data_IF_127653010078
#
_entry.id   IF_127653010078
#
_cell.length_a   1.000
_cell.length_b   1.000
_cell.length_c   1.000
_cell.angle_alpha   90.00
_cell.angle_beta   90.00
_cell.angle_gamma   90.00
#
_symmetry.space_group_name_H-M   'P 1'
#
loop_
_entity.id
_entity.type
_entity.pdbx_description
1 polymer ?
#
# COMPACT_ATOMS: atom_id res chain seq x y z
N UNK A 1 0.21 15.76 16.39
CA UNK A 1 1.17 15.73 15.63
C UNK A 1 1.26 16.46 14.05
N UNK A 2 1.85 17.00 12.92
CA UNK A 2 1.91 17.23 12.26
C UNK A 2 2.74 16.48 11.49
N UNK A 3 2.66 15.86 10.16
CA UNK A 3 4.02 15.04 9.41
C UNK A 3 3.72 15.29 7.99
N UNK A 4 4.58 15.67 7.39
CA UNK A 4 4.57 15.70 5.73
C UNK A 4 5.15 14.89 5.17
N UNK A 5 4.30 14.36 4.35
CA UNK A 5 4.85 12.96 3.03
C UNK A 5 5.99 13.61 1.95
N UNK A 6 7.03 12.98 1.84
CA UNK A 6 7.92 13.26 0.53
C UNK A 6 7.88 11.69 -0.01
N UNK A 7 8.52 11.77 -1.23
CA UNK A 7 9.00 10.45 -2.23
C UNK A 7 10.33 11.02 -2.41
N UNK A 8 11.57 10.34 -2.21
CA UNK A 8 12.82 10.39 -2.86
C UNK A 8 12.77 10.76 -4.53
N UNK A 9 11.97 9.90 -5.10
CA UNK A 9 12.26 9.67 -6.26
C UNK A 9 10.73 10.78 -6.93
N UNK A 10 10.44 11.39 -6.16
CA UNK A 10 8.94 12.61 -6.42
C UNK A 10 9.48 13.47 -7.10
N UNK A 11 9.24 13.84 -8.50
CA UNK A 11 9.28 15.45 -8.66
C UNK A 11 7.89 16.66 -8.30
N UNK A 12 6.85 15.74 -7.49
CA UNK A 12 5.89 16.78 -7.14
C UNK A 12 6.14 18.25 -6.21
N UNK A 13 5.92 19.37 -6.67
CA UNK A 13 6.28 20.37 -5.81
C UNK A 13 4.64 20.95 -4.66
N UNK A 14 3.41 19.39 -4.52
CA UNK A 14 2.60 19.57 -3.87
C UNK A 14 3.11 19.40 -2.49
N UNK A 15 2.38 20.15 -1.59
CA UNK A 15 2.28 19.52 0.25
C UNK A 15 1.21 18.31 0.45
N UNK A 16 1.96 17.16 0.40
CA UNK A 16 1.08 16.41 1.46
C UNK A 16 0.99 15.99 2.62
N UNK A 17 0.48 15.80 3.89
CA UNK A 17 0.66 16.02 5.24
C UNK A 17 -0.65 15.14 5.88
N UNK A 18 -0.17 15.17 6.92
CA UNK A 18 -1.59 14.11 7.87
C UNK A 18 -1.19 14.93 9.57
N UNK A 19 -2.18 15.18 9.86
CA UNK A 19 -2.27 15.29 11.43
C UNK A 19 -2.76 14.43 11.96
N UNK A 20 -2.08 14.05 13.09
CA UNK A 20 -2.87 12.54 14.13
C UNK A 20 -1.91 12.98 15.56
N UNK A 21 -2.41 12.08 16.37
CA UNK A 21 -2.43 11.81 17.51
C UNK A 21 -0.77 10.64 17.97
N UNK A 22 -0.26 10.27 16.50
CA UNK A 22 0.59 9.21 16.68
C UNK A 22 2.08 9.77 17.18
N UNK A 23 2.83 9.51 17.66
CA UNK A 23 4.54 9.67 17.75
C UNK A 23 4.63 9.78 16.65
N UNK A 24 6.15 10.26 15.79
CA UNK A 24 6.82 10.32 15.00
C UNK A 24 7.27 8.56 14.35
N UNK A 25 7.65 7.87 15.49
CA UNK A 25 7.93 6.85 15.43
C UNK A 25 6.51 5.62 15.23
N UNK A 26 5.28 5.94 15.41
CA UNK A 26 4.26 4.86 15.36
C UNK A 26 4.04 4.99 14.41
N UNK A 27 4.10 6.74 13.73
CA UNK A 27 3.55 7.15 12.17
C UNK A 27 4.28 6.25 11.49
N UNK A 28 5.54 6.23 12.00
CA UNK A 28 6.24 5.59 10.43
C UNK A 28 6.23 4.36 9.90
N UNK A 29 5.47 4.05 11.61
CA UNK A 29 5.41 2.05 11.47
C UNK A 29 3.79 1.98 11.00
N UNK A 30 2.71 2.59 11.24
CA UNK A 30 1.44 3.11 10.40
C UNK A 30 1.63 3.27 9.00
N UNK A 31 2.77 4.11 8.54
CA UNK A 31 3.16 4.15 7.11
C UNK A 31 3.87 2.78 6.53
N UNK A 32 4.77 2.10 7.10
CA UNK A 32 5.31 1.08 7.07
C UNK A 32 4.54 -0.27 6.76
N UNK A 33 3.28 -0.31 7.47
CA UNK A 33 2.68 -1.17 7.26
C UNK A 33 1.72 -0.94 6.02
N UNK A 34 0.76 -0.09 5.75
CA UNK A 34 0.71 0.36 4.49
C UNK A 34 1.47 -0.16 3.51
N UNK A 35 2.61 0.05 3.05
CA UNK A 35 3.78 -0.07 2.16
C UNK A 35 3.86 -1.94 1.79
N UNK A 36 3.96 -2.28 3.26
CA UNK A 36 4.22 -3.78 3.59
C UNK A 36 3.08 -4.87 2.91
N UNK A 37 1.85 -4.42 3.29
CA UNK A 37 0.34 -4.35 2.43
C UNK A 37 0.60 -4.54 0.66
N UNK A 38 0.76 -3.49 0.32
CA UNK A 38 1.41 -3.45 -1.18
C UNK A 38 1.88 -3.77 -1.90
N UNK A 39 3.24 -4.28 -0.96
CA UNK A 39 3.93 -5.28 -1.66
C UNK A 39 3.84 -6.54 -2.05
N UNK A 40 3.03 -7.23 -0.77
CA UNK A 40 2.47 -8.53 -1.41
C UNK A 40 1.22 -8.77 -2.12
N UNK A 41 0.97 -7.63 -2.26
CA UNK A 41 -0.01 -7.80 -3.72
C UNK A 41 0.45 -7.76 -5.02
N UNK A 42 -0.77 -8.09 -5.92
CA UNK A 42 -0.33 -8.57 -7.47
C UNK A 42 0.09 -7.26 -8.00
N UNK A 43 1.49 -7.00 -8.45
CA UNK A 43 1.81 -6.06 -9.16
C UNK A 43 1.39 -6.27 -10.55
N UNK A 44 0.32 -4.98 -11.10
CA UNK A 44 -0.35 -4.42 -11.94
C UNK A 44 0.71 -4.34 -13.38
N UNK A 45 0.67 -4.50 -14.50
CA UNK A 45 1.46 -3.87 -15.23
C UNK A 45 0.93 -2.27 -15.58
N UNK A 46 -0.03 -1.84 -14.92
CA UNK A 46 -1.06 -0.43 -15.28
C UNK A 46 -0.39 0.30 -14.03
N UNK A 47 -0.15 -0.10 -12.99
CA UNK A 47 0.33 0.41 -11.76
C UNK A 47 1.44 0.58 -11.34
N UNK A 48 2.26 1.18 -10.98
CA UNK A 48 3.50 1.53 -10.57
C UNK A 48 3.37 0.40 -9.17
N UNK A 49 4.90 0.02 -8.82
CA UNK A 49 5.09 -1.09 -7.62
C UNK A 49 5.08 -0.56 -6.41
N UNK A 50 5.28 0.75 -6.40
CA UNK A 50 5.51 2.23 -5.04
C UNK A 50 4.15 2.65 -4.84
N UNK A 51 3.93 3.08 -3.77
CA UNK A 51 3.22 4.19 -3.26
C UNK A 51 3.73 5.80 -3.48
N UNK A 52 2.69 6.41 -4.00
CA UNK A 52 3.78 7.97 -3.70
C UNK A 52 3.28 8.89 -2.30
N UNK A 53 3.08 10.03 -2.30
CA UNK A 53 2.92 11.08 -1.38
C UNK A 53 1.28 10.90 -1.01
N UNK A 54 0.52 11.21 -2.36
CA UNK A 54 -0.96 11.57 -2.22
C UNK A 54 -1.32 10.11 -2.03
N UNK A 55 -0.97 9.26 -2.69
CA UNK A 55 -1.57 7.63 -2.49
C UNK A 55 -1.31 7.00 -1.24
N UNK A 56 -0.24 7.88 -0.61
CA UNK A 56 -0.24 7.43 0.56
C UNK A 56 -1.16 7.98 1.94
N UNK A 57 -0.83 9.49 2.15
CA UNK A 57 -2.11 10.12 2.58
C UNK A 57 -3.41 9.25 2.22
N UNK A 58 -4.04 9.41 1.30
CA UNK A 58 -4.94 8.72 0.73
C UNK A 58 -5.55 7.03 1.80
N UNK A 59 -4.51 6.77 1.32
CA UNK A 59 -4.28 5.58 2.26
C UNK A 59 -4.63 5.63 3.78
N UNK A 60 -3.50 6.46 4.07
CA UNK A 60 -3.45 6.75 5.79
C UNK A 60 -5.00 7.09 6.44
N UNK A 61 -5.65 8.01 5.36
CA UNK A 61 -6.88 8.05 6.06
C UNK A 61 -8.04 7.25 5.17
N UNK A 62 -7.82 5.93 4.91
CA UNK A 62 -8.60 5.03 4.31
C UNK A 62 -8.18 3.96 5.82
N UNK A 63 -7.28 3.94 6.44
CA UNK A 63 -7.18 2.55 7.09
C UNK A 63 -7.01 2.96 8.50
N UNK A 64 -6.57 4.63 8.65
CA UNK A 64 -6.97 4.85 10.26
C UNK A 64 -7.92 6.24 10.25
N UNK A 65 -8.17 6.82 9.46
CA UNK A 65 -9.12 8.32 9.51
C UNK A 65 -8.49 9.21 9.98
N UNK A 66 -7.09 9.55 9.76
CA UNK A 66 -6.04 9.86 10.20
C UNK A 66 -6.66 11.46 9.02
N UNK A 67 -5.95 12.67 9.70
CA UNK A 67 -6.52 14.33 8.74
C UNK A 67 -5.90 14.30 7.74
N UNK A 68 -6.17 14.58 6.54
CA UNK A 68 -5.23 14.96 5.70
C UNK A 68 -4.82 16.41 5.30
N UNK A 69 -4.10 17.26 5.35
CA UNK A 69 -3.27 18.34 5.14
C UNK A 69 -2.69 18.28 3.60
N UNK A 70 -3.47 19.40 2.81
CA UNK A 70 -2.86 19.52 1.39
C UNK A 70 -2.48 21.04 1.20
N UNK A 71 -2.28 21.90 2.22
CA UNK A 71 -1.84 23.25 2.41
C UNK A 71 -0.42 22.74 2.98
N UNK A 72 0.69 23.70 2.58
CA UNK A 72 1.87 24.22 3.21
C UNK A 72 1.58 24.43 5.11
N UNK A 73 2.00 24.15 6.01
CA UNK A 73 1.82 23.79 7.14
C UNK A 73 3.27 24.12 7.72
N UNK A 74 3.17 24.18 9.01
CA UNK A 74 4.00 23.91 9.82
C UNK A 74 4.22 22.56 10.47
N UNK A 75 5.54 21.56 10.41
CA UNK A 75 5.52 19.95 10.19
C UNK A 75 6.55 20.05 11.34
N UNK A 76 5.79 18.92 12.35
CA UNK A 76 6.71 18.21 13.38
C UNK A 76 8.11 17.55 12.64
N UNK A 77 7.60 16.95 12.02
CA UNK A 77 8.81 16.10 10.94
C UNK A 77 8.38 15.59 9.23
N UNK A 78 9.21 15.30 8.64
CA UNK A 78 9.05 14.85 7.09
C UNK A 78 9.39 13.46 7.17
N UNK A 79 8.50 12.58 6.79
CA UNK A 79 8.57 11.33 6.25
C UNK A 79 8.70 10.98 4.91
N UNK A 80 9.81 10.05 4.42
CA UNK A 80 9.83 9.65 3.13
C UNK A 80 9.36 8.62 2.91
N UNK A 81 8.45 8.40 2.14
CA UNK A 81 7.51 7.04 1.71
C UNK A 81 8.25 6.33 1.06
N UNK A 82 9.29 6.83 0.54
CA UNK A 82 10.33 5.56 -0.09
C UNK A 82 10.90 4.69 0.61
N UNK A 83 11.85 5.51 1.32
CA UNK A 83 12.56 4.63 2.18
C UNK A 83 11.68 4.12 3.57
N UNK A 84 10.67 4.99 4.32
CA UNK A 84 10.57 5.04 5.27
C UNK A 84 10.54 3.11 5.53
N UNK A 85 9.92 2.31 4.97
CA UNK A 85 9.87 0.69 5.21
C UNK A 85 11.62 0.07 5.33
N UNK A 86 12.20 0.80 4.87
CA UNK A 86 13.77 -0.09 5.21
C UNK A 86 14.25 0.19 6.26
N UNK A 87 13.81 1.53 7.55
CA UNK A 87 14.30 1.86 8.57
C UNK A 87 13.45 0.97 9.77
N UNK A 88 12.39 -0.01 9.39
CA UNK A 88 11.55 -1.07 10.38
C UNK A 88 11.64 -2.57 9.87
N UNK A 89 12.17 -2.71 8.26
CA UNK A 89 11.89 -3.95 7.84
C UNK A 89 13.50 -4.61 8.24
N UNK A 90 14.70 -3.74 8.35
CA UNK A 90 15.75 -3.78 8.37
C UNK A 90 16.53 -3.83 9.95
N UNK A 91 15.85 -2.96 10.72
CA UNK A 91 16.09 -2.70 12.30
C UNK A 91 15.05 -2.91 13.53
N UNK A 92 13.91 -3.15 12.83
CA UNK A 92 12.88 -3.32 13.78
C UNK A 92 11.92 -4.47 14.33
N UNK A 93 11.03 -4.97 14.95
CA UNK A 93 10.34 -6.05 15.56
C UNK A 93 8.92 -5.74 14.49
N UNK A 94 8.63 -6.75 13.34
CA UNK A 94 7.64 -6.77 12.67
C UNK A 94 5.97 -6.92 13.71
N UNK A 95 6.80 -7.10 15.33
CA UNK A 95 5.21 -6.87 16.38
C UNK A 95 4.87 -5.61 16.50
N UNK A 96 5.98 -4.31 16.57
CA UNK A 96 6.02 -3.27 16.43
C UNK A 96 4.42 -2.65 15.25
N UNK A 97 5.38 -3.05 13.78
CA UNK A 97 4.09 -2.71 12.59
C UNK A 97 3.19 -3.51 12.88
N UNK A 98 2.92 -4.87 13.57
CA UNK A 98 1.61 -5.27 13.73
C UNK A 98 0.58 -4.31 14.18
N UNK A 99 0.93 -3.45 15.42
CA UNK A 99 -0.14 -2.87 15.89
C UNK A 99 -0.77 -2.22 15.25
N UNK A 100 -0.22 -1.70 14.02
CA UNK A 100 -1.54 -0.92 13.09
C UNK A 100 -1.81 -1.73 12.06
N UNK A 101 -1.99 -3.09 12.19
CA UNK A 101 -3.00 -3.76 11.26
C UNK A 101 -3.90 -3.80 11.18
N UNK A 102 -4.83 -3.92 10.14
CA UNK A 102 -6.23 -3.83 10.27
C UNK A 102 -6.98 -4.84 8.94
N UNK A 103 -8.64 -4.80 9.18
CA UNK A 103 -9.46 -5.63 9.05
C UNK A 103 -9.34 -5.54 7.25
N UNK A 104 -9.06 -6.36 6.13
CA UNK A 104 -9.12 -6.56 5.27
C UNK A 104 -8.11 -5.08 3.92
N UNK A 105 -7.06 -5.10 5.30
CA UNK A 105 -5.88 -4.30 4.82
C UNK A 105 -5.84 -4.50 2.72
N UNK A 106 -5.36 -5.89 2.75
CA UNK A 106 -5.23 -6.51 1.29
C UNK A 106 -6.69 -5.97 0.11
N UNK A 107 -7.87 -6.13 0.45
CA UNK A 107 -9.06 -5.87 0.29
C UNK A 107 -8.76 -4.29 -0.26
N UNK A 108 -8.89 -3.49 0.63
CA UNK A 108 -8.89 -2.06 0.72
C UNK A 108 -7.82 -1.21 -0.27
N UNK A 109 -6.48 -1.97 0.04
CA UNK A 109 -5.62 -1.45 -1.40
C UNK A 109 -5.79 -2.31 -2.81
N UNK A 110 -6.48 -3.30 -2.80
CA UNK A 110 -7.09 -3.75 -4.28
C UNK A 110 -8.38 -2.67 -4.63
N UNK A 111 -8.99 -2.24 -3.92
CA UNK A 111 -10.20 -1.76 -3.84
C UNK A 111 -9.40 0.28 -4.81
N UNK A 112 -8.23 0.15 -3.67
CA UNK A 112 -7.33 1.56 -3.90
C UNK A 112 -6.87 1.30 -5.46
N UNK A 113 -6.22 0.38 -6.16
CA UNK A 113 -5.67 0.12 -6.82
C UNK A 113 -6.49 -0.03 -8.06
N UNK A 114 -7.52 -0.12 -7.91
CA UNK A 114 -8.65 -0.30 -8.92
C UNK A 114 -9.27 1.00 -9.24
N UNK A 115 -9.28 1.53 -7.99
CA UNK A 115 -10.10 3.19 -8.24
C UNK A 115 -8.82 4.51 -8.84
N UNK A 116 -7.93 4.00 -8.77
CA UNK A 116 -6.61 4.48 -9.42
C UNK A 116 -6.57 4.12 -11.11
N UNK A 117 -7.15 2.82 -11.31
CA UNK A 117 -6.67 1.95 -12.34
C UNK A 117 -7.72 2.69 -13.41
N UNK A 118 -9.15 2.76 -12.57
CA UNK A 118 -10.20 3.66 -13.41
C UNK A 118 -10.11 4.75 -13.57
N UNK A 119 -9.40 5.99 -12.80
CA UNK A 119 -9.21 6.98 -13.00
C UNK A 119 -8.51 7.71 -14.16
N UNK A 120 -7.11 6.51 -14.21
CA UNK A 120 -6.36 6.23 -15.25
C UNK A 120 -7.18 6.08 -16.65
N UNK A 121 -7.41 4.99 -16.57
CA UNK A 121 -8.45 4.33 -17.88
C UNK A 121 -9.58 5.98 -18.58
N UNK A 122 -10.29 6.99 -17.78
CA UNK A 122 -11.07 7.40 -17.62
C UNK A 122 -10.54 8.92 -18.92
N UNK A 123 -9.09 9.10 -18.21
CA UNK A 123 -8.27 9.84 -19.22
C UNK A 123 -7.32 9.45 -20.59
N UNK A 124 -6.73 7.61 -20.05
CA UNK A 124 -6.68 7.49 -21.66
C UNK A 124 -6.76 5.90 -21.59
N UNK A 125 -7.46 5.93 -23.25
CA UNK A 125 -7.96 4.75 -22.93
C UNK A 125 -6.99 3.45 -23.37
N UNK A 126 -6.64 2.25 -23.14
CA UNK A 126 -5.29 1.41 -23.00
C UNK A 126 -6.53 -0.01 -22.36
N UNK A 127 -5.55 -1.07 -23.41
CA UNK A 127 -6.30 -2.18 -23.45
C UNK A 127 -5.70 -2.90 -21.95
N UNK A 128 -4.56 -2.68 -21.81
CA UNK A 128 -3.77 -3.16 -20.40
C UNK A 128 -4.49 -2.97 -19.29
N UNK A 129 -5.29 -1.33 -19.22
CA UNK A 129 -5.60 -0.76 -18.07
C UNK A 129 -7.12 -1.48 -17.65
N UNK A 130 -7.94 -1.87 -19.10
CA UNK A 130 -8.88 -2.62 -18.86
C UNK A 130 -8.78 -4.25 -18.90
N UNK A 131 -7.67 -5.03 -18.98
CA UNK A 131 -7.30 -6.00 -18.74
C UNK A 131 -7.00 -5.94 -17.14
N UNK A 132 -5.94 -5.02 -16.90
CA UNK A 132 -5.27 -5.23 -15.29
C UNK A 132 -7.15 -4.52 -14.51
N UNK A 133 -7.84 -4.22 -14.76
CA UNK A 133 -9.21 -3.66 -14.36
C UNK A 133 -9.86 -5.07 -13.86
N UNK A 134 -10.26 -5.89 -15.19
CA UNK A 134 -11.06 -6.79 -15.25
C UNK A 134 -10.39 -8.29 -14.32
N UNK A 135 -9.19 -8.06 -13.96
CA UNK A 135 -8.48 -8.96 -13.04
C UNK A 135 -8.55 -8.36 -11.71
N UNK A 136 -8.64 -7.24 -11.29
CA UNK A 136 -9.13 -6.71 -10.21
C UNK A 136 -10.47 -7.00 -9.73
N UNK A 137 -11.26 -6.86 -10.24
CA UNK A 137 -12.84 -6.87 -10.19
C UNK A 137 -12.88 -8.71 -10.22
N UNK A 138 -12.29 -9.43 -10.77
CA UNK A 138 -12.53 -11.10 -10.77
C UNK A 138 -11.61 -11.06 -8.78
N UNK A 139 -10.98 -10.44 -8.83
CA UNK A 139 -9.80 -10.97 -7.25
C UNK A 139 -10.62 -10.24 -6.18
N UNK A 140 -11.27 -8.97 -6.39
CA UNK A 140 -12.40 -8.41 -5.26
C UNK A 140 -13.52 -9.42 -5.44
N UNK A 141 -13.91 -9.93 -6.88
CA UNK A 141 -15.34 -10.75 -6.15
C UNK A 141 -14.70 -12.06 -5.90
N UNK A 142 -13.36 -12.21 -4.98
CA UNK A 142 -13.21 -13.35 -4.37
C UNK A 142 -12.72 -14.84 -5.40
N UNK A 143 -12.26 -14.39 -6.42
CA UNK A 143 -11.87 -15.47 -7.03
C UNK A 143 -10.21 -15.76 -7.27
N UNK A 144 -10.02 -16.68 -7.19
CA UNK A 144 -8.78 -17.16 -7.29
C UNK A 144 -7.87 -16.57 -8.32
N UNK A 145 -6.63 -15.56 -8.03
CA UNK A 145 -5.41 -15.03 -8.52
C UNK A 145 -5.39 -16.78 -9.82
N UNK A 146 -5.63 -16.27 -11.24
CA UNK A 146 -5.01 -17.20 -12.27
C UNK A 146 -3.42 -17.48 -12.80
N UNK A 147 -3.55 -19.17 -13.13
CA UNK A 147 -1.95 -18.90 -13.39
C UNK A 147 -2.16 -18.16 -14.47
N UNK A 148 -2.55 -17.97 -16.00
CA UNK A 148 -2.22 -17.46 -17.22
C UNK A 148 -2.26 -15.45 -16.43
N UNK A 149 -2.56 -15.33 -15.60
CA UNK A 149 -2.20 -13.78 -15.17
C UNK A 149 -0.76 -13.56 -14.83
N UNK A 150 -0.18 -14.50 -14.98
CA UNK A 150 1.50 -14.53 -14.32
C UNK A 150 1.67 -13.29 -13.45
N UNK A 151 1.00 -12.80 -12.47
CA UNK A 151 0.78 -11.76 -11.46
C UNK A 151 1.81 -12.46 -10.56
N UNK A 152 2.96 -11.50 -10.21
CA UNK A 152 3.83 -11.23 -8.96
C UNK A 152 3.61 -10.28 -7.65
N UNK A 153 3.91 -10.66 -6.59
CA UNK A 153 4.66 -9.95 -6.01
C UNK A 153 5.36 -8.50 -5.96
N UNK A 154 5.75 -7.62 -5.07
CA UNK A 154 6.88 -6.27 -5.92
C UNK A 154 8.10 -7.72 -5.90
N UNK A 155 8.43 -8.46 -4.23
CA UNK A 155 9.51 -9.22 -4.43
C UNK A 155 9.78 -9.98 -5.53
N UNK A 156 8.58 -10.27 -6.50
CA UNK A 156 8.50 -11.38 -7.30
C UNK A 156 8.02 -12.63 -7.16
N UNK A 157 7.18 -12.82 -5.75
CA UNK A 157 6.84 -14.04 -5.88
C UNK A 157 5.43 -14.62 -6.61
N UNK A 158 5.42 -15.76 -6.66
CA UNK A 158 3.98 -16.26 -7.57
C UNK A 158 3.06 -16.12 -6.82
N UNK A 159 1.73 -15.31 -7.08
CA UNK A 159 0.79 -15.46 -6.25
C UNK A 159 -0.27 -16.17 -6.51
N UNK A 160 0.15 -17.19 -7.95
CA UNK A 160 -0.96 -18.19 -8.67
C UNK A 160 -1.65 -19.06 -7.35
N UNK A 161 -3.14 -19.36 -7.21
CA UNK A 161 -4.08 -19.73 -6.15
C UNK A 161 -4.19 -18.89 -5.16
N UNK A 162 -4.11 -17.33 -4.70
CA UNK A 162 -4.33 -16.69 -3.85
C UNK A 162 -5.33 -16.54 -3.74
N UNK A 163 -6.57 -16.20 -2.90
CA UNK A 163 -8.05 -15.74 -2.95
C UNK A 163 -7.69 -14.85 -2.05
N UNK A 164 -8.48 -13.21 -2.39
CA UNK A 164 -8.46 -12.11 -1.13
C UNK A 164 -10.45 -11.94 -0.89
N UNK A 165 -10.00 -12.73 0.07
CA UNK A 165 -11.26 -12.35 0.54
C UNK A 165 -11.48 -11.69 1.82
N UNK A 166 -12.84 -10.96 2.08
CA UNK A 166 -13.05 -10.28 3.54
C UNK A 166 -12.88 -11.09 5.01
N UNK A 167 -12.31 -10.69 5.68
CA UNK A 167 -12.49 -10.89 6.68
C UNK A 167 -12.65 -9.99 8.09
N UNK A 168 -13.17 -10.55 9.26
CA UNK A 168 -13.32 -9.61 10.80
C UNK A 168 -11.83 -9.60 11.49
N UNK A 169 -10.68 -10.45 10.79
CA UNK A 169 -9.38 -10.68 11.29
C UNK A 169 -8.54 -9.24 10.90
N UNK A 170 -7.59 -9.43 11.74
CA UNK A 170 -7.02 -8.37 11.55
C UNK A 170 -5.70 -9.09 10.06
N UNK A 171 -5.11 -8.35 9.62
CA UNK A 171 -3.71 -9.21 8.43
C UNK A 171 -2.64 -8.67 8.71
N UNK A 172 -1.96 -9.38 9.40
CA UNK A 172 -0.63 -9.24 9.83
C UNK A 172 0.53 -9.24 9.01
N UNK A 173 1.74 -8.39 9.40
CA UNK A 173 2.58 -8.81 8.28
C UNK A 173 3.86 -10.20 8.89
N UNK A 174 4.14 -10.90 8.06
CA UNK A 174 4.82 -11.86 8.49
C UNK A 174 6.17 -11.67 7.96
N UNK A 175 7.39 -12.41 8.18
CA UNK A 175 8.30 -12.84 7.33
C UNK A 175 8.10 -13.74 6.09
N UNK A 176 8.51 -12.93 5.53
CA UNK A 176 8.73 -14.52 4.39
C UNK A 176 9.16 -15.74 4.52
N UNK A 177 8.60 -16.88 4.36
CA UNK A 177 9.74 -17.90 5.27
C UNK A 177 11.10 -17.99 4.46
N UNK A 178 12.04 -18.39 5.09
CA UNK A 178 13.39 -18.68 4.92
C UNK A 178 13.52 -20.31 4.30
N UNK A 179 14.22 -19.96 3.29
CA UNK A 179 14.38 -21.49 2.59
C UNK A 179 14.80 -22.75 3.81
N UNK A 180 14.97 -22.34 4.69
CA UNK A 180 15.28 -23.56 6.03
C UNK A 180 13.85 -24.08 6.70
N UNK A 181 12.59 -23.35 6.40
CA UNK A 181 11.67 -23.92 7.27
C UNK A 181 10.48 -25.14 5.59
N UNK A 182 11.11 -25.30 4.50
CA UNK A 182 10.42 -25.61 3.36
C UNK A 182 11.35 -27.36 3.36
#
# INVERSE_FOLDING_TARGET
>A
MKYQLTHAYSRSAQFYGVETNLSLEQFQQACAYIQLIRDKLPSFSSSDDYLVECETLFLLQMFYGFMPLYENSEVDAIVDVHHNWECYVIGGSLASINQYAICNASIIMLEFLRYKLQAKLNNYSNEKIKVDLARLDSLLSGHFLKKEWELRDVYGNDLTGIQFLRSDKVELISKAPTEAEM
#
